data_IF_786206189958
#
_entry.id   IF_786206189958
#
_cell.length_a   1.000
_cell.length_b   1.000
_cell.length_c   1.000
_cell.angle_alpha   90.00
_cell.angle_beta   90.00
_cell.angle_gamma   90.00
#
_symmetry.space_group_name_H-M   'P 1'
#
loop_
_entity.id
_entity.type
_entity.pdbx_description
1 polymer ?
#
# COMPACT_ATOMS: atom_id res chain seq x y z
N UNK A 1 -9.55 -2.50 -19.37
CA UNK A 1 -8.49 -1.74 -18.31
C UNK A 1 -7.63 -3.24 -18.23
N UNK A 2 -6.41 -3.08 -19.54
CA UNK A 2 -5.05 -4.08 -19.22
C UNK A 2 -3.80 -3.81 -18.96
N UNK A 3 -3.52 -2.76 -18.83
CA UNK A 3 -2.14 -2.73 -18.10
C UNK A 3 -2.42 -2.98 -16.75
N UNK A 4 -3.09 -2.15 -15.77
CA UNK A 4 -2.93 -2.98 -14.38
C UNK A 4 -3.92 -4.20 -14.16
N UNK A 5 -4.02 -4.45 -15.21
CA UNK A 5 -4.45 -6.24 -14.75
C UNK A 5 -3.01 -6.92 -15.33
N UNK A 6 -2.49 -6.39 -16.03
CA UNK A 6 -1.36 -7.27 -16.21
C UNK A 6 0.04 -7.44 -14.92
N UNK A 7 -0.08 -5.92 -14.88
CA UNK A 7 0.66 -5.55 -13.14
C UNK A 7 0.02 -6.23 -12.00
N UNK A 8 -1.39 -6.16 -11.71
CA UNK A 8 -2.04 -6.96 -10.53
C UNK A 8 -1.66 -8.77 -10.49
N UNK A 9 -1.84 -8.78 -12.05
CA UNK A 9 -1.54 -10.57 -11.97
C UNK A 9 0.35 -11.14 -11.50
N UNK A 10 0.87 -10.08 -12.48
CA UNK A 10 2.24 -9.95 -12.48
C UNK A 10 2.95 -10.16 -10.81
N UNK A 11 2.00 -9.38 -9.46
CA UNK A 11 2.63 -8.94 -8.67
C UNK A 11 1.47 -10.09 -7.61
N UNK A 12 1.25 -11.03 -8.06
CA UNK A 12 0.30 -12.68 -7.62
C UNK A 12 -0.63 -11.79 -6.96
N UNK A 13 -1.31 -10.74 -7.13
CA UNK A 13 -2.47 -10.39 -7.24
C UNK A 13 -3.85 -10.47 -7.53
N UNK A 14 -4.80 -9.45 -7.41
CA UNK A 14 -6.21 -9.81 -8.92
C UNK A 14 -6.95 -8.81 -8.75
N UNK A 15 -7.25 -7.96 -9.71
CA UNK A 15 -8.08 -6.88 -10.02
C UNK A 15 -9.49 -7.30 -10.49
N UNK A 16 -10.72 -6.45 -10.00
CA UNK A 16 -11.84 -6.77 -10.63
C UNK A 16 -12.69 -5.30 -10.52
N UNK A 17 -13.79 -4.84 -11.21
CA UNK A 17 -14.77 -4.15 -11.17
C UNK A 17 -16.05 -4.38 -10.33
N UNK A 18 -16.49 -3.12 -10.22
CA UNK A 18 -17.93 -3.35 -9.76
C UNK A 18 -18.75 -2.37 -10.64
N UNK A 19 -19.68 -2.45 -11.29
CA UNK A 19 -19.91 -1.44 -12.28
C UNK A 19 -21.25 -1.59 -12.31
N UNK A 20 -22.65 -0.81 -12.44
CA UNK A 20 -23.82 -0.78 -12.56
C UNK A 20 -24.30 0.69 -13.85
N UNK A 21 -25.22 0.40 -14.84
CA UNK A 21 -25.16 1.50 -15.58
C UNK A 21 -25.56 2.75 -14.67
N UNK A 22 -25.06 3.90 -15.21
CA UNK A 22 -25.85 5.30 -14.54
C UNK A 22 -25.47 5.16 -12.94
N UNK A 23 -24.74 4.19 -12.57
CA UNK A 23 -23.79 4.37 -11.17
C UNK A 23 -22.65 4.68 -11.14
N UNK A 24 -21.82 4.61 -12.39
CA UNK A 24 -20.14 4.48 -12.27
C UNK A 24 -19.80 3.03 -11.84
N UNK A 25 -18.63 3.55 -11.43
CA UNK A 25 -17.49 1.95 -11.87
C UNK A 25 -16.49 2.44 -10.48
N UNK A 26 -16.30 1.08 -9.80
CA UNK A 26 -15.43 1.63 -8.65
C UNK A 26 -14.10 0.01 -9.20
N UNK A 27 -13.13 0.42 -9.41
CA UNK A 27 -12.06 -0.51 -9.73
C UNK A 27 -11.25 -1.01 -8.31
N UNK A 28 -10.95 -2.30 -7.74
CA UNK A 28 -10.55 -3.07 -7.11
C UNK A 28 -9.79 -4.06 -7.22
N UNK A 29 -8.65 -4.09 -6.44
CA UNK A 29 -7.24 -4.91 -6.38
C UNK A 29 -6.72 -5.17 -5.00
N UNK A 30 -6.22 -6.47 -5.31
CA UNK A 30 -6.08 -7.20 -3.94
C UNK A 30 -4.41 -7.89 -4.09
N UNK A 31 -3.57 -7.37 -3.30
CA UNK A 31 -2.13 -7.80 -3.08
C UNK A 31 -2.02 -8.39 -2.22
N UNK A 32 -0.87 -9.56 -2.60
CA UNK A 32 -0.13 -10.44 -1.35
C UNK A 32 0.17 -8.90 -0.65
N UNK A 33 0.22 -9.66 1.14
CA UNK A 33 0.85 -8.60 2.25
C UNK A 33 1.97 -9.21 2.37
N UNK A 34 2.82 -7.88 1.44
CA UNK A 34 4.68 -8.47 1.96
C UNK A 34 4.55 -7.92 3.85
N UNK A 35 4.98 -8.79 4.25
CA UNK A 35 5.41 -9.31 5.66
C UNK A 35 6.51 -8.84 5.55
N UNK A 36 6.51 -7.27 5.71
CA UNK A 36 8.52 -7.03 5.67
C UNK A 36 9.16 -7.41 6.95
N UNK A 37 9.51 -8.39 6.87
CA UNK A 37 10.97 -8.59 7.77
C UNK A 37 11.40 -7.83 8.24
N UNK A 38 10.81 -7.72 9.67
CA UNK A 38 11.48 -6.21 10.61
C UNK A 38 13.03 -6.78 11.01
N UNK A 39 13.82 -7.12 10.12
CA UNK A 39 15.21 -6.71 10.12
C UNK A 39 15.35 -5.72 9.37
N UNK A 40 15.49 -4.49 10.03
CA UNK A 40 15.80 -3.32 9.90
C UNK A 40 15.04 -1.88 10.49
N UNK A 41 14.15 -1.81 10.96
CA UNK A 41 13.78 -0.94 12.15
C UNK A 41 14.66 -0.89 13.13
N UNK A 42 15.90 -0.37 12.69
CA UNK A 42 16.95 0.07 13.97
C UNK A 42 16.57 1.50 13.80
N UNK A 43 16.08 1.77 15.46
CA UNK A 43 16.10 2.67 15.63
C UNK A 43 16.50 4.05 15.02
N UNK A 44 15.92 4.99 14.42
CA UNK A 44 16.24 6.43 14.03
C UNK A 44 16.11 7.16 15.40
N UNK A 45 17.53 7.16 16.24
CA UNK A 45 17.21 8.42 17.00
C UNK A 45 17.77 9.55 16.17
N UNK A 46 16.88 10.57 16.46
CA UNK A 46 17.42 11.90 16.10
C UNK A 46 16.11 13.53 17.01
N UNK A 47 16.07 13.31 18.35
CA UNK A 47 17.23 14.41 18.92
C UNK A 47 16.64 15.58 18.46
N UNK A 48 15.73 16.91 19.32
CA UNK A 48 15.48 18.02 19.76
C UNK A 48 14.43 18.27 20.77
N UNK A 49 14.77 18.76 21.27
CA UNK A 49 13.32 20.18 22.11
C UNK A 49 13.19 19.02 23.18
N UNK A 50 12.64 19.81 24.71
CA UNK A 50 13.01 20.75 25.49
C UNK A 50 13.26 20.24 26.90
N UNK A 51 14.27 19.91 27.25
CA UNK A 51 14.42 19.86 28.79
C UNK A 51 15.28 20.46 29.34
N UNK A 52 16.30 21.38 28.85
CA UNK A 52 16.97 22.16 30.11
C UNK A 52 16.36 23.35 30.32
N UNK A 53 16.34 23.24 31.34
CA UNK A 53 16.27 24.54 32.63
C UNK A 53 17.55 25.34 32.59
N UNK A 54 17.06 25.99 32.67
CA UNK A 54 18.04 27.93 33.10
C UNK A 54 18.18 27.90 34.25
#
# INVERSE_FOLDING_TARGET
MTLTRAYAEALGGRIWVESEPGHGATFAVALPEQTASARGLTSRSARTKLDQPV
#
